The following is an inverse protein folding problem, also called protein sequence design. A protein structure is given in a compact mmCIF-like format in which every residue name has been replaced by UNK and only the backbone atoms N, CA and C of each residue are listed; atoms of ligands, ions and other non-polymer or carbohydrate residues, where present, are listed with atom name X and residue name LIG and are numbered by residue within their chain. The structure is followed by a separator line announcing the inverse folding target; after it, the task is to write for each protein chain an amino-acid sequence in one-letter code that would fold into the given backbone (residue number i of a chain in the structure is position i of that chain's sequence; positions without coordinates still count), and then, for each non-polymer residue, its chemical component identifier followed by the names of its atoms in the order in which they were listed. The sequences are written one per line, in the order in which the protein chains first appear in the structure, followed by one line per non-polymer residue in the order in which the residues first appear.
data_IF_682589331862
#
_entry.id   IF_682589331862
#
_cell.length_a   1.000
_cell.length_b   1.000
_cell.length_c   1.000
_cell.angle_alpha   90.00
_cell.angle_beta   90.00
_cell.angle_gamma   90.00
#
_symmetry.space_group_name_H-M   'P 1'
#
loop_
_entity.id
_entity.type
_entity.pdbx_description
1 polymer ?
#
# COMPACT_ATOMS: atom_id res chain seq x y z
N UNK A 1 1.31 28.81 7.38
CA UNK A 1 0.75 27.70 7.35
C UNK A 1 0.75 27.02 5.91
N UNK A 2 0.89 28.02 4.57
CA UNK A 2 1.18 27.23 3.34
C UNK A 2 2.55 27.00 3.20
N UNK A 3 4.01 27.57 4.16
CA UNK A 3 4.91 26.97 3.88
C UNK A 3 5.29 25.69 4.26
N UNK A 4 4.53 25.26 5.54
CA UNK A 4 4.27 24.02 5.62
C UNK A 4 3.99 22.98 4.89
N UNK A 5 2.83 22.74 4.77
CA UNK A 5 2.54 22.13 3.73
C UNK A 5 3.47 21.84 2.67
N UNK A 6 3.60 23.39 2.14
CA UNK A 6 4.80 22.89 0.87
C UNK A 6 5.87 22.03 1.47
N UNK A 7 6.30 22.36 2.87
CA UNK A 7 7.56 21.47 3.04
C UNK A 7 7.23 19.82 3.17
N UNK A 8 6.27 19.61 3.77
CA UNK A 8 6.04 18.20 4.58
C UNK A 8 5.21 18.00 2.74
N UNK A 9 4.48 18.37 2.25
CA UNK A 9 4.49 17.66 0.22
C UNK A 9 5.92 17.23 -0.27
N UNK A 10 6.57 18.22 -0.20
CA UNK A 10 8.19 18.05 -0.86
C UNK A 10 9.03 16.93 0.11
N UNK A 11 8.76 16.93 1.29
CA UNK A 11 9.50 15.91 2.28
C UNK A 11 8.85 14.15 1.90
N UNK A 12 7.84 14.04 1.47
CA UNK A 12 6.79 12.98 1.38
C UNK A 12 7.27 12.80 0.19
N UNK A 13 7.48 13.35 -0.99
CA UNK A 13 8.08 13.32 -2.33
C UNK A 13 9.22 12.47 -2.80
N UNK A 14 10.48 13.18 -1.06
CA UNK A 14 11.62 12.67 -1.39
C UNK A 14 11.70 11.57 -1.03
N UNK A 15 10.73 11.10 -0.09
CA UNK A 15 10.96 9.60 0.65
C UNK A 15 9.72 8.75 0.36
N UNK A 16 8.78 9.12 -0.64
CA UNK A 16 7.89 8.22 -1.95
C UNK A 16 7.98 8.42 -2.59
N UNK A 17 9.25 8.27 -3.64
CA UNK A 17 9.41 8.59 -5.01
C UNK A 17 8.16 7.55 -5.92
N UNK A 18 7.81 7.60 -6.79
CA UNK A 18 7.15 6.88 -8.53
C UNK A 18 7.82 5.50 -8.33
N UNK A 19 7.27 4.42 -8.67
CA UNK A 19 8.84 3.21 -8.95
C UNK A 19 7.43 2.71 -10.23
N UNK A 20 8.35 2.98 -11.00
CA UNK A 20 7.27 2.34 -12.61
C UNK A 20 7.65 0.64 -12.42
N UNK A 21 6.66 0.54 -13.12
CA UNK A 21 6.24 -0.88 -13.64
C UNK A 21 7.55 -1.89 -14.22
N UNK A 22 8.47 -2.61 -13.84
CA UNK A 22 9.35 -3.23 -14.72
C UNK A 22 9.06 -3.64 -16.10
N UNK A 23 9.77 -3.79 -17.16
CA UNK A 23 8.95 -4.42 -18.31
C UNK A 23 8.89 -5.41 -18.54
N UNK A 24 9.82 -6.39 -17.03
CA UNK A 24 9.33 -8.10 -17.03
C UNK A 24 9.09 -7.74 -15.21
N UNK A 25 7.50 -7.93 -15.26
CA UNK A 25 7.12 -8.16 -13.81
C UNK A 25 6.95 -9.66 -13.61
N UNK A 26 7.24 -10.04 -14.50
CA UNK A 26 6.85 -12.12 -14.16
C UNK A 26 5.33 -12.49 -14.20
N UNK A 27 5.62 -13.56 -14.04
CA UNK A 27 4.03 -14.50 -14.45
C UNK A 27 3.19 -13.56 -13.22
N UNK A 28 1.83 -13.22 -13.90
CA UNK A 28 0.66 -12.74 -13.38
C UNK A 28 -0.23 -13.30 -12.06
N UNK A 29 -0.42 -13.53 -11.04
CA UNK A 29 -0.97 -14.14 -10.57
C UNK A 29 -2.76 -13.76 -9.89
N UNK A 30 -2.92 -12.71 -10.21
CA UNK A 30 -4.24 -12.34 -10.41
C UNK A 30 -4.02 -10.94 -10.05
N UNK A 31 -5.50 -10.26 -10.78
CA UNK A 31 -5.47 -9.05 -10.88
C UNK A 31 -7.38 -8.73 -10.15
N UNK A 32 -6.68 -7.22 -9.43
CA UNK A 32 -7.92 -7.32 -8.80
C UNK A 32 -8.59 -5.47 -8.91
N UNK A 33 -9.55 -5.06 -9.24
CA UNK A 33 -10.55 -3.91 -9.32
C UNK A 33 -11.14 -3.54 -8.58
N UNK A 34 -10.38 -2.43 -7.58
CA UNK A 34 -11.50 -1.68 -6.74
C UNK A 34 -11.53 -0.06 -6.61
N UNK A 35 -11.43 0.43 -4.91
CA UNK A 35 -11.01 1.28 -4.53
C UNK A 35 -9.83 1.80 -3.59
N UNK A 36 -8.68 2.36 -3.97
CA UNK A 36 -7.82 2.96 -2.90
C UNK A 36 -8.21 3.77 -2.34
N UNK A 37 -8.16 3.72 -0.63
CA UNK A 37 -9.06 4.35 -0.11
C UNK A 37 -8.03 5.26 0.84
N UNK A 38 -6.99 5.02 1.11
CA UNK A 38 -5.43 5.75 1.55
C UNK A 38 -4.69 5.26 1.30
N UNK A 39 -3.41 6.23 1.76
CA UNK A 39 -2.00 5.75 1.87
C UNK A 39 -1.59 6.31 3.18
N UNK A 40 -0.92 5.74 4.23
CA UNK A 40 -0.50 6.08 5.46
C UNK A 40 0.97 5.96 5.40
N UNK A 41 1.85 6.55 6.46
CA UNK A 41 2.54 5.32 7.01
C UNK A 41 2.39 4.61 7.93
N UNK A 42 3.37 3.68 7.65
CA UNK A 42 3.02 2.11 8.58
C UNK A 42 3.10 2.55 10.15
N UNK A 43 2.07 2.10 10.92
CA UNK A 43 1.97 2.28 12.46
C UNK A 43 1.36 3.61 13.10
N UNK A 44 1.24 4.54 11.80
CA UNK A 44 0.54 6.10 11.90
C UNK A 44 -0.20 6.52 11.03
N UNK A 45 -1.55 5.99 11.31
CA UNK A 45 -2.58 6.01 10.50
C UNK A 45 -3.20 7.29 10.43
N UNK A 46 -2.55 8.35 11.06
CA UNK A 46 -3.05 9.73 10.72
C UNK A 46 -2.18 10.38 10.01
N UNK A 47 -0.80 10.02 9.79
CA UNK A 47 0.23 10.51 8.73
C UNK A 47 -0.12 10.16 7.56
N UNK A 48 -0.95 10.62 6.73
CA UNK A 48 -1.25 10.42 5.47
C UNK A 48 0.17 10.93 4.62
N UNK A 49 0.14 9.76 3.35
CA UNK A 49 1.15 10.15 2.34
C UNK A 49 0.39 10.51 0.91
N UNK A 50 0.55 11.51 0.47
CA UNK A 50 -0.18 12.18 -0.63
C UNK A 50 0.97 12.44 -1.72
N UNK A 51 1.89 12.57 -1.69
CA UNK A 51 3.23 12.27 -2.58
C UNK A 51 3.37 11.18 -3.33
N UNK A 52 4.06 10.95 -4.60
CA UNK A 52 4.37 9.96 -5.60
C UNK A 52 3.27 9.43 -6.17
N UNK A 53 1.95 10.15 -6.73
CA UNK A 53 0.89 9.16 -6.74
C UNK A 53 -0.12 8.65 -5.87
N UNK A 54 0.29 8.75 -4.46
CA UNK A 54 -0.72 7.69 -3.64
C UNK A 54 -1.35 8.85 -3.08
N UNK A 55 -1.56 10.18 -3.35
CA UNK A 55 -2.93 10.91 -2.47
C UNK A 55 -4.56 10.85 -3.40
N UNK A 56 -4.17 9.82 -4.01
CA UNK A 56 -5.40 9.68 -5.02
C UNK A 56 -6.44 8.73 -3.69
N UNK A 57 -7.86 9.14 -3.53
CA UNK A 57 -8.83 8.25 -3.62
C UNK A 57 -9.82 8.21 -4.59
N UNK A 58 -10.15 6.99 -5.06
CA UNK A 58 -11.35 6.69 -5.81
C UNK A 58 -10.58 5.12 -6.33
N UNK A 59 -11.44 4.95 -7.66
CA UNK A 59 -10.75 3.81 -8.36
C UNK A 59 -9.85 3.43 -8.84
N UNK A 60 -9.16 2.39 -8.18
CA UNK A 60 -7.94 1.62 -8.42
C UNK A 60 -7.80 0.12 -8.24
N UNK A 61 -6.52 -0.24 -7.70
CA UNK A 61 -6.46 -1.81 -7.87
C UNK A 61 -5.22 -2.69 -7.53
N UNK A 62 -4.88 -3.57 -7.29
CA UNK A 62 -3.71 -4.54 -7.66
C UNK A 62 -3.86 -5.01 -8.87
N UNK A 63 -2.73 -5.34 -9.04
CA UNK A 63 -1.98 -6.84 -10.25
C UNK A 63 -0.60 -7.36 -9.48
N UNK A 64 -1.03 -8.44 -8.93
CA UNK A 64 -0.21 -9.69 -8.24
C UNK A 64 0.87 -10.24 -9.39
N UNK A 65 1.97 -9.85 -9.19
CA UNK A 65 2.78 -11.08 -9.97
C UNK A 65 3.62 -11.59 -8.63
N UNK A 66 4.58 -12.57 -9.43
CA UNK A 66 5.41 -13.43 -8.76
C UNK A 66 6.76 -12.86 -8.09
N UNK A 67 6.80 -11.91 -8.67
CA UNK A 67 8.20 -10.62 -8.21
C UNK A 67 7.88 -9.27 -7.29
N UNK A 68 6.92 -9.18 -7.74
CA UNK A 68 6.30 -8.03 -6.95
C UNK A 68 4.19 -7.82 -7.12
N UNK A 69 3.84 -6.22 -6.54
CA UNK A 69 2.81 -5.68 -6.86
C UNK A 69 2.78 -4.67 -7.88
N UNK A 70 1.54 -4.50 -8.98
CA UNK A 70 1.24 -3.25 -9.05
C UNK A 70 0.20 -2.80 -9.03
N UNK A 71 0.53 -1.62 -8.53
CA UNK A 71 -0.62 -0.69 -7.66
C UNK A 71 -1.26 0.53 -8.29
N UNK A 72 -2.34 0.31 -9.16
CA UNK A 72 -3.35 1.07 -9.73
C UNK A 72 -4.16 2.34 -9.38
N UNK A 73 -3.96 3.44 -9.74
CA UNK A 73 -5.05 4.34 -9.09
C UNK A 73 -5.13 5.01 -10.34
N UNK A 74 -6.39 5.46 -10.93
CA UNK A 74 -7.20 6.05 -11.93
C UNK A 74 -6.45 7.63 -11.96
N UNK A 75 -5.78 7.55 -12.98
CA UNK A 75 -5.69 8.97 -12.98
C UNK A 75 -4.32 9.41 -12.33
N UNK A 76 -3.79 8.48 -12.37
CA UNK A 76 -1.99 8.11 -11.71
C UNK A 76 -1.45 7.06 -12.41
N UNK A 77 0.14 6.92 -13.34
CA UNK A 77 0.95 6.29 -13.46
C UNK A 77 0.66 4.83 -12.53
N UNK A 78 0.98 4.00 -13.12
CA UNK A 78 0.98 2.54 -12.07
C UNK A 78 2.54 2.47 -11.22
N UNK A 79 2.09 1.60 -10.34
CA UNK A 79 3.23 2.13 -9.42
C UNK A 79 3.45 0.17 -9.14
N UNK A 80 4.82 -0.06 -8.90
CA UNK A 80 5.43 -1.23 -8.58
C UNK A 80 6.10 -1.17 -6.91
N UNK A 81 5.59 -2.16 -6.15
CA UNK A 81 6.11 -3.02 -5.46
C UNK A 81 6.71 -4.13 -5.67
N UNK A 82 8.13 -3.96 -5.36
CA UNK A 82 8.76 -5.51 -5.58
C UNK A 82 8.48 -6.70 -4.21
N UNK A 83 8.63 -7.74 -4.71
CA UNK A 83 8.20 -8.79 -3.44
C UNK A 83 9.48 -8.42 -2.49
N UNK A 84 10.39 -7.93 -2.17
CA UNK A 84 11.25 -7.70 -0.79
C UNK A 84 10.80 -6.46 -0.51
N UNK A 85 10.28 -5.42 -0.81
CA UNK A 85 9.56 -4.35 0.07
C UNK A 85 8.12 -4.61 -0.13
N UNK A 86 7.71 -6.03 0.14
CA UNK A 86 6.36 -6.17 0.59
C UNK A 86 6.18 -7.08 1.68
N UNK A 87 5.54 -6.10 2.93
CA UNK A 87 5.98 -6.34 4.23
C UNK A 87 4.77 -7.55 4.81
N UNK A 88 3.50 -7.87 4.42
CA UNK A 88 2.19 -8.47 4.55
C UNK A 88 1.14 -7.86 3.87
N UNK A 89 0.18 -8.66 4.11
CA UNK A 89 -1.03 -7.82 3.91
C UNK A 89 -2.20 -8.62 5.01
N UNK A 90 -3.28 -7.99 5.23
CA UNK A 90 -4.04 -8.18 6.44
C UNK A 90 -5.28 -7.22 6.06
N UNK A 91 -6.52 -7.98 6.98
CA UNK A 91 -7.56 -7.24 6.69
C UNK A 91 -8.00 -5.69 7.76
N UNK A 92 -8.04 -4.69 7.07
CA UNK A 92 -8.65 -3.49 7.95
C UNK A 92 -9.89 -3.04 8.30
N UNK A 93 -10.22 -2.69 9.36
CA UNK A 93 -11.92 -1.71 9.39
C UNK A 93 -11.89 -0.38 9.22
N UNK A 94 -10.66 0.28 9.24
CA UNK A 94 -10.11 1.98 9.21
C UNK A 94 -9.52 2.11 8.43
N UNK A 95 -9.52 3.09 7.41
CA UNK A 95 -8.17 4.26 7.29
C UNK A 95 -8.45 5.58 7.48
N UNK A 96 -7.46 6.55 7.65
CA UNK A 96 -7.75 7.65 7.31
C UNK A 96 -8.68 8.47 7.00
N UNK A 97 -9.73 9.09 7.73
CA UNK A 97 -10.83 9.05 7.27
C UNK A 97 -11.94 8.58 6.88
N UNK A 98 -11.96 7.42 7.27
CA UNK A 98 -13.41 6.34 6.46
C UNK A 98 -12.85 4.96 7.35
N UNK A 99 -13.91 4.46 7.71
CA UNK A 99 -14.14 3.49 8.75
C UNK A 99 -15.19 2.63 7.58
N UNK A 100 -15.33 1.63 8.01
CA UNK A 100 -16.45 0.78 6.87
C UNK A 100 -16.46 -0.76 7.93
N UNK A 101 -17.43 -1.23 7.10
CA UNK A 101 -17.76 -2.91 7.98
C UNK A 101 -16.36 -3.71 8.57
N UNK A 102 -16.70 -4.57 9.79
CA UNK A 102 -14.98 -5.02 10.09
C UNK A 102 -14.81 -5.90 9.11
N UNK A 103 -13.62 -5.73 8.59
CA UNK A 103 -12.99 -6.09 7.55
C UNK A 103 -12.82 -6.16 6.34
N UNK A 104 -13.92 -4.64 6.22
CA UNK A 104 -14.27 -4.77 5.00
C UNK A 104 -12.93 -3.70 3.91
N UNK A 105 -11.78 -3.96 4.44
CA UNK A 105 -11.01 -3.29 3.75
C UNK A 105 -9.65 -3.87 3.78
N UNK A 106 -8.79 -4.44 3.04
CA UNK A 106 -7.56 -5.18 2.49
C UNK A 106 -6.75 -4.16 2.98
N UNK A 107 -5.72 -4.27 3.45
CA UNK A 107 -4.22 -3.69 3.47
C UNK A 107 -3.10 -4.21 3.01
N UNK A 108 -2.14 -3.24 2.61
CA UNK A 108 -0.81 -3.99 2.11
C UNK A 108 -0.01 -3.34 2.92
N UNK A 109 1.03 -3.73 3.88
CA UNK A 109 1.96 -3.21 4.38
C UNK A 109 3.20 -3.07 3.34
N UNK A 110 4.14 -2.54 2.86
CA UNK A 110 5.28 -2.36 1.99
C UNK A 110 6.24 -0.78 2.42
N UNK A 111 7.14 -1.11 2.02
CA UNK A 111 8.42 -0.34 2.34
C UNK A 111 8.76 0.57 0.58
N UNK A 112 8.60 1.93 1.10
CA UNK A 112 9.29 2.73 -0.27
C UNK A 112 10.48 3.31 0.27
N UNK A 113 11.53 3.26 -0.51
CA UNK A 113 13.05 3.65 -0.78
C UNK A 113 12.88 4.51 -1.61
N UNK A 114 13.35 6.05 -0.66
CA UNK A 114 13.52 7.40 -1.31
C UNK A 114 14.75 7.74 -1.15
N UNK A 115 15.29 9.08 -1.82
CA UNK A 115 16.42 9.92 -0.89
C UNK A 115 16.29 9.99 0.49
N UNK A 116 15.45 10.22 1.05
CA UNK A 116 14.99 9.95 2.36
C UNK A 116 15.25 8.88 3.32
N UNK A 117 15.90 7.65 2.59
CA UNK A 117 15.79 6.53 3.07
C UNK A 117 14.46 5.26 2.91
N UNK A 118 14.19 4.46 3.74
CA UNK A 118 13.21 3.54 3.54
C UNK A 118 12.23 4.08 4.48
N UNK A 119 10.68 3.76 3.86
CA UNK A 119 9.40 4.56 4.92
C UNK A 119 8.66 3.33 4.72
N UNK A 120 8.65 2.33 5.58
CA UNK A 120 6.94 1.75 6.07
C UNK A 120 5.59 2.10 5.80
N UNK A 121 5.24 1.83 4.50
CA UNK A 121 3.68 2.22 4.31
C UNK A 121 2.46 1.54 4.66
N UNK A 122 1.27 1.55 4.54
CA UNK A 122 0.10 0.97 4.77
C UNK A 122 -0.96 1.34 3.82
N UNK A 123 -1.02 0.81 2.65
CA UNK A 123 -2.15 1.29 1.40
C UNK A 123 -3.21 0.46 1.72
N UNK A 124 -4.33 1.26 1.62
CA UNK A 124 -5.85 0.26 1.99
C UNK A 124 -6.53 0.75 0.85
N UNK A 125 -7.31 -0.79 0.29
CA UNK A 125 -8.07 -0.84 -0.72
C UNK A 125 -9.21 -1.72 0.11
N UNK A 126 -10.63 -1.44 -1.05
CA UNK A 126 -11.79 -1.90 -0.76
C UNK A 126 -12.04 -2.27 -2.24
N UNK A 127 -11.77 -3.81 -2.14
CA UNK A 127 -12.88 -4.43 -3.42
C UNK A 127 -14.17 -5.27 -3.36
N UNK A 128 -14.47 -5.39 -4.32
CA UNK A 128 -15.83 -6.02 -4.20
C UNK A 128 -15.92 -7.48 -3.33
N UNK A 129 -17.12 -7.78 -2.87
CA UNK A 129 -17.15 -8.49 -1.59
C UNK A 129 -16.51 -9.72 -2.26
N UNK A 130 -17.16 -10.03 -3.06
CA UNK A 130 -16.39 -11.78 -3.90
C UNK A 130 -14.44 -11.44 -3.92
N UNK A 131 -14.28 -10.36 -4.23
CA UNK A 131 -12.71 -10.10 -4.44
C UNK A 131 -11.79 -9.71 -3.50
N UNK A 132 -12.14 -9.66 -2.25
CA UNK A 132 -11.16 -9.19 -1.52
C UNK A 132 -10.81 -10.38 -0.61
N UNK A 133 -11.21 -11.77 -0.58
CA UNK A 133 -10.12 -12.53 -0.27
C UNK A 133 -9.66 -13.38 -0.79
N UNK A 134 -9.40 -13.22 -2.28
CA UNK A 134 -8.57 -13.86 -3.44
C UNK A 134 -7.52 -12.63 -3.29
N UNK A 135 -7.69 -11.32 -3.80
CA UNK A 135 -6.92 -10.29 -3.30
C UNK A 135 -6.11 -10.52 -2.19
N UNK A 136 -6.76 -10.66 -1.08
CA UNK A 136 -5.96 -10.96 0.21
C UNK A 136 -4.97 -12.10 -0.10
N UNK A 137 -5.35 -12.98 -0.47
CA UNK A 137 -4.33 -14.34 -0.16
C UNK A 137 -3.47 -14.35 -1.53
N UNK A 138 -3.56 -12.93 -2.54
CA UNK A 138 -2.79 -13.15 -3.49
C UNK A 138 -1.32 -12.76 -2.98
N UNK A 139 -1.93 -11.27 -2.35
CA UNK A 139 -0.72 -10.17 -1.96
C UNK A 139 -0.18 -10.75 -0.86
N UNK A 140 -0.58 -11.76 -0.31
CA UNK A 140 0.71 -12.18 0.71
C UNK A 140 1.38 -13.82 0.42
N UNK A 141 0.81 -14.02 -0.96
CA UNK A 141 2.17 -14.79 -1.66
C UNK A 141 3.41 -14.21 -1.65
N UNK A 142 3.65 -12.90 -2.30
CA UNK A 142 5.18 -12.35 -2.40
C UNK A 142 6.17 -12.23 -1.28
N UNK A 143 5.19 -11.99 0.20
CA UNK A 143 5.70 -11.75 1.12
C UNK A 143 7.01 -13.63 1.99
N UNK A 144 5.82 -14.86 1.57
CA UNK A 144 6.15 -16.13 2.08
C UNK A 144 7.85 -16.12 1.88
N UNK A 145 8.42 -15.49 0.89
CA UNK A 145 9.87 -15.57 0.50
C UNK A 145 10.64 -15.17 1.81
N UNK A 146 10.43 -14.30 2.24
CA UNK A 146 11.26 -13.43 3.47
C UNK A 146 10.51 -13.00 4.91
N UNK A 147 11.03 -14.57 5.94
CA UNK A 147 10.26 -13.87 7.24
C UNK A 147 10.90 -13.07 7.43
N UNK A 148 11.18 -11.75 8.42
CA UNK A 148 11.47 -11.74 9.39
C UNK A 148 10.46 -11.06 10.74
N UNK A 149 10.92 -11.42 11.61
CA UNK A 149 9.44 -11.74 12.59
C UNK A 149 9.71 -10.08 13.26
N UNK A 150 8.40 -9.81 13.08
CA UNK A 150 7.56 -8.61 13.68
C UNK A 150 7.10 -8.58 14.65
N UNK A 151 7.84 -8.94 16.33
CA UNK A 151 7.46 -8.50 17.39
C UNK A 151 6.09 -7.82 17.82
N UNK A 152 4.64 -7.96 18.46
CA UNK A 152 4.24 -7.69 18.28
C UNK A 152 3.59 -7.23 19.60
N UNK A 153 4.26 -5.79 20.36
CA UNK A 153 3.86 -5.73 21.64
C UNK A 153 2.58 -5.35 22.03
N UNK A 154 2.10 -7.18 23.07
CA UNK A 154 1.00 -6.92 23.94
C UNK A 154 1.25 -5.57 24.76
N UNK A 155 -0.07 -4.65 24.57
CA UNK A 155 -0.12 -3.55 25.50
C UNK A 155 -1.25 -4.13 26.18
N UNK A 156 -1.27 -4.74 27.95
CA UNK A 156 -2.20 -5.03 28.63
C UNK A 156 -2.82 -3.44 28.94
N UNK A 157 -3.36 -2.76 29.31
CA UNK A 157 -4.07 -2.03 30.52
C UNK A 157 -5.49 -2.49 30.62
#
# INVERSE_FOLDING_TARGET
MARTWRTRSRAQAGAVPPVPVPADPGPQVGSWDGFTVATTRADQPLERITAGGLGFRGRGGVSVHERGVVMHHAGAPDRWVAADAVRGADRATWAIDRVVEPGGLVRLRWTATGAAGATDLDTYFRFPEGDAAAALAALQGPTTKHEHPHTAGEGTN
#
